data_IF_762530269089
#
_entry.id   IF_762530269089
#
_cell.length_a   1.000
_cell.length_b   1.000
_cell.length_c   1.000
_cell.angle_alpha   90.00
_cell.angle_beta   90.00
_cell.angle_gamma   90.00
#
_symmetry.space_group_name_H-M   'P 1'
#
loop_
_entity.id
_entity.type
_entity.pdbx_description
1 polymer ?
#
# COMPACT_ATOMS: atom_id res chain seq x y z
N UNK A 1 -35.61 -0.70 -9.89
CA UNK A 1 -34.95 -2.37 -9.50
C UNK A 1 -33.36 -1.52 -8.65
N UNK A 2 -32.98 -2.53 -7.47
CA UNK A 2 -32.03 -1.94 -6.86
C UNK A 2 -30.72 -2.53 -7.37
N UNK A 3 -29.38 -1.73 -7.45
CA UNK A 3 -28.26 -2.27 -7.94
C UNK A 3 -27.95 -3.93 -7.91
N UNK A 4 -28.02 -4.13 -9.09
CA UNK A 4 -27.56 -5.99 -8.98
C UNK A 4 -26.20 -6.07 -9.29
N UNK A 5 -25.39 -6.34 -8.17
CA UNK A 5 -23.76 -6.84 -8.23
C UNK A 5 -23.31 -7.81 -9.40
N UNK A 6 -22.46 -7.00 -10.47
CA UNK A 6 -21.91 -7.71 -11.22
C UNK A 6 -20.47 -8.41 -10.61
N UNK A 7 -20.67 -9.83 -11.07
CA UNK A 7 -19.53 -10.94 -10.15
C UNK A 7 -17.99 -10.77 -9.72
N UNK A 8 -17.86 -8.98 -9.98
CA UNK A 8 -16.82 -8.98 -9.44
C UNK A 8 -16.38 -7.66 -8.58
N UNK A 9 -17.27 -6.92 -7.82
CA UNK A 9 -17.00 -6.00 -7.11
C UNK A 9 -16.85 -4.66 -7.58
N UNK A 10 -15.96 -4.52 -8.69
CA UNK A 10 -15.68 -3.24 -9.44
C UNK A 10 -17.05 -2.48 -9.54
N UNK A 11 -17.00 -1.11 -9.25
CA UNK A 11 -17.68 -0.40 -10.04
C UNK A 11 -17.65 0.29 -11.72
N UNK A 12 -19.18 0.29 -11.97
CA UNK A 12 -19.53 -0.30 -13.32
C UNK A 12 -19.46 0.90 -13.38
N UNK A 13 -18.44 1.25 -13.86
CA UNK A 13 -18.63 2.57 -14.76
C UNK A 13 -18.92 2.52 -15.89
N UNK A 14 -19.79 1.63 -16.73
CA UNK A 14 -20.26 2.10 -18.17
C UNK A 14 -21.44 2.57 -18.04
N UNK A 15 -22.18 3.09 -16.72
CA UNK A 15 -23.89 4.20 -16.26
C UNK A 15 -22.98 5.24 -16.16
N UNK A 16 -21.86 6.22 -16.92
CA UNK A 16 -21.13 7.03 -16.11
C UNK A 16 -20.51 7.96 -17.32
N UNK A 17 -20.60 7.23 -18.53
CA UNK A 17 -19.98 7.94 -19.86
C UNK A 17 -19.73 9.08 -20.05
N UNK A 18 -21.03 10.11 -19.53
CA UNK A 18 -20.56 11.74 -19.56
C UNK A 18 -20.24 12.25 -18.07
N UNK A 19 -19.77 11.43 -16.83
CA UNK A 19 -19.24 11.81 -15.71
C UNK A 19 -17.72 12.91 -15.94
N UNK A 20 -17.98 13.67 -15.52
CA UNK A 20 -16.35 14.53 -15.31
C UNK A 20 -15.42 13.97 -14.64
N UNK A 21 -15.58 13.21 -13.71
CA UNK A 21 -14.30 12.27 -13.16
C UNK A 21 -13.57 12.04 -14.35
N UNK A 22 -13.71 11.20 -15.45
CA UNK A 22 -13.00 10.71 -16.47
C UNK A 22 -11.68 12.17 -16.69
N UNK A 23 -12.48 13.32 -16.62
CA UNK A 23 -11.70 14.50 -17.37
C UNK A 23 -11.00 14.88 -16.23
N UNK A 24 -11.18 14.64 -14.93
CA UNK A 24 -10.41 15.01 -13.95
C UNK A 24 -9.10 13.98 -13.59
N UNK A 25 -9.37 12.97 -13.83
CA UNK A 25 -8.26 11.68 -13.83
C UNK A 25 -7.41 11.92 -14.61
N UNK A 26 -7.77 12.74 -16.02
CA UNK A 26 -7.05 12.71 -17.52
C UNK A 26 -6.18 13.96 -17.06
N UNK A 27 -6.20 14.51 -15.84
CA UNK A 27 -5.51 16.05 -15.33
C UNK A 27 -3.99 15.16 -15.06
N UNK A 28 -2.98 15.95 -15.78
CA UNK A 28 -1.52 16.05 -15.09
C UNK A 28 -1.55 16.24 -13.60
N UNK A 29 -2.66 17.09 -13.34
CA UNK A 29 -2.33 17.65 -11.64
C UNK A 29 -2.45 16.40 -10.95
N UNK A 30 -2.99 15.16 -11.38
CA UNK A 30 -3.79 14.19 -10.21
C UNK A 30 -2.77 13.06 -10.65
N UNK A 31 -1.66 12.85 -9.55
CA UNK A 31 -0.94 11.61 -9.97
C UNK A 31 -0.75 10.53 -9.46
N UNK A 32 -1.95 10.67 -8.44
CA UNK A 32 -2.63 9.23 -8.13
C UNK A 32 -3.07 8.61 -9.07
N UNK A 33 -2.78 7.13 -9.63
CA UNK A 33 -3.18 6.43 -10.39
C UNK A 33 -4.02 5.56 -9.57
N UNK A 34 -4.11 4.80 -8.77
CA UNK A 34 -4.75 4.55 -8.01
C UNK A 34 -6.61 5.52 -7.70
N UNK A 35 -6.65 6.51 -8.24
CA UNK A 35 -8.28 7.86 -7.45
C UNK A 35 -8.62 6.56 -8.71
N UNK A 36 -8.75 6.26 -9.76
CA UNK A 36 -9.89 5.43 -10.26
C UNK A 36 -10.61 4.34 -9.40
N UNK A 37 -10.00 3.69 -8.75
CA UNK A 37 -10.91 2.45 -7.86
C UNK A 37 -10.85 2.71 -6.35
N UNK A 38 -11.10 3.66 -6.31
CA UNK A 38 -11.00 4.66 -4.67
C UNK A 38 -12.66 5.70 -4.30
N UNK A 39 -13.18 5.51 -3.35
CA UNK A 39 -14.54 6.15 -3.07
C UNK A 39 -14.44 7.35 -2.79
N UNK A 40 -15.22 8.25 -3.19
CA UNK A 40 -15.05 9.50 -3.06
C UNK A 40 -14.61 10.19 -1.69
N UNK A 41 -15.14 8.95 -0.19
CA UNK A 41 -14.31 9.71 1.28
C UNK A 41 -12.88 9.49 0.78
N UNK A 42 -12.48 8.47 0.21
CA UNK A 42 -11.14 8.30 0.11
C UNK A 42 -10.32 9.23 -0.59
N UNK A 43 -10.99 9.69 -2.07
CA UNK A 43 -10.28 11.43 -2.62
C UNK A 43 -10.75 12.47 -1.97
N UNK A 44 -11.46 12.31 -0.67
CA UNK A 44 -11.39 13.76 0.01
C UNK A 44 -10.75 13.96 1.59
N UNK A 45 -10.09 12.52 1.68
CA UNK A 45 -9.28 12.11 2.58
C UNK A 45 -7.48 12.99 2.45
N UNK A 46 -7.43 12.02 0.69
CA UNK A 46 -6.27 12.46 0.01
C UNK A 46 -6.24 13.99 -0.04
N UNK A 47 -6.86 14.75 -0.61
CA UNK A 47 -6.92 16.35 -0.76
C UNK A 47 -6.84 16.89 -0.21
N UNK A 48 -7.07 16.48 1.51
CA UNK A 48 -7.31 17.20 2.78
C UNK A 48 -5.63 17.24 3.40
N UNK A 49 -5.42 15.64 3.44
CA UNK A 49 -3.80 15.27 3.63
C UNK A 49 -3.05 16.42 2.85
N UNK A 50 -3.22 16.07 1.77
CA UNK A 50 -2.36 16.51 0.67
C UNK A 50 -2.36 18.02 0.33
N UNK A 51 -3.23 18.97 0.89
CA UNK A 51 -3.40 20.32 0.64
C UNK A 51 -3.99 20.44 -0.58
N UNK A 52 -5.06 19.46 -1.66
CA UNK A 52 -5.37 19.43 -3.16
C UNK A 52 -6.73 19.88 -3.02
N UNK A 53 -7.32 20.51 -2.12
CA UNK A 53 -8.62 21.06 -2.52
C UNK A 53 -9.18 21.63 -3.45
N UNK A 54 -8.08 21.69 -3.87
CA UNK A 54 -9.01 22.70 -5.71
C UNK A 54 -9.27 20.96 -6.60
N UNK A 55 -8.49 20.17 -6.27
CA UNK A 55 -8.95 18.76 -6.88
C UNK A 55 -10.31 17.70 -6.49
N UNK A 56 -10.51 18.88 -5.02
CA UNK A 56 -11.78 18.05 -4.42
C UNK A 56 -13.21 19.11 -4.77
N UNK A 57 -12.72 20.08 -5.05
CA UNK A 57 -13.67 20.98 -5.43
C UNK A 57 -14.37 20.84 -6.95
N UNK A 58 -13.35 20.07 -7.96
CA UNK A 58 -13.57 19.93 -9.54
C UNK A 58 -14.64 18.50 -9.27
N UNK A 59 -14.55 17.88 -8.26
CA UNK A 59 -15.22 16.74 -8.12
C UNK A 59 -16.58 16.36 -7.33
N UNK A 60 -16.53 17.55 -6.65
CA UNK A 60 -17.66 17.45 -5.71
C UNK A 60 -18.97 18.63 -6.00
N UNK A 61 -19.59 17.91 -7.18
CA UNK A 61 -21.02 18.45 -7.29
C UNK A 61 -21.80 17.68 -5.92
N UNK A 62 -22.10 18.54 -5.32
CA UNK A 62 -22.63 17.97 -3.65
C UNK A 62 -24.43 17.41 -3.65
N UNK A 63 -24.94 17.51 -5.01
CA UNK A 63 -26.09 16.47 -5.05
C UNK A 63 -25.72 15.39 -6.34
N UNK A 64 -26.06 14.43 -6.32
CA UNK A 64 -26.08 13.67 -7.64
C UNK A 64 -27.24 13.89 -8.62
N UNK A 65 -26.94 13.98 -9.87
CA UNK A 65 -27.98 14.62 -10.77
C UNK A 65 -28.82 13.64 -11.10
N UNK A 66 -28.66 12.66 -10.89
CA UNK A 66 -29.85 11.48 -11.45
C UNK A 66 -30.40 10.96 -10.42
N UNK A 67 -29.95 11.04 -8.99
CA UNK A 67 -30.54 10.41 -7.80
C UNK A 67 -30.81 11.52 -6.80
N UNK A 68 -30.70 12.70 -6.86
CA UNK A 68 -30.73 13.91 -5.92
C UNK A 68 -29.99 13.48 -4.70
N UNK A 69 -29.85 12.79 -4.38
CA UNK A 69 -29.49 12.09 -2.64
C UNK A 69 -28.19 13.16 -2.66
N UNK A 70 -27.90 13.10 -1.40
CA UNK A 70 -25.93 13.79 -1.01
C UNK A 70 -24.91 12.16 -1.19
N UNK A 71 -24.05 12.64 -2.21
CA UNK A 71 -23.35 11.52 -2.65
C UNK A 71 -22.59 10.49 -1.56
N UNK A 72 -22.34 11.25 -0.01
CA UNK A 72 -21.85 10.57 0.72
C UNK A 72 -22.61 9.42 0.79
N UNK A 73 -23.64 9.41 0.96
CA UNK A 73 -24.65 7.86 1.24
C UNK A 73 -24.21 6.65 -0.14
N UNK A 74 -23.26 6.62 -1.14
CA UNK A 74 -23.14 5.63 -1.70
C UNK A 74 -21.35 4.99 -1.67
N UNK A 75 -21.05 5.45 -0.68
CA UNK A 75 -19.82 4.77 0.07
C UNK A 75 -20.60 3.47 0.42
N UNK A 76 -19.39 2.55 -0.40
CA UNK A 76 -19.25 0.94 -0.44
C UNK A 76 -18.41 1.23 1.23
N UNK A 77 -18.74 0.54 2.07
CA UNK A 77 -18.34 0.02 3.23
C UNK A 77 -17.57 -1.26 3.06
N UNK A 78 -15.94 -1.33 3.10
CA UNK A 78 -15.70 -2.54 2.41
C UNK A 78 -15.32 -3.06 4.08
N UNK A 79 -16.51 -4.05 4.50
CA UNK A 79 -16.30 -4.02 5.92
C UNK A 79 -15.10 -5.42 6.40
N UNK A 80 -13.94 -5.30 6.35
CA UNK A 80 -12.93 -5.69 6.91
C UNK A 80 -11.76 -4.94 6.57
N UNK A 81 -11.86 -3.77 7.67
CA UNK A 81 -10.58 -2.71 7.81
C UNK A 81 -10.11 -3.98 9.22
N UNK A 82 -9.62 -4.81 8.90
CA UNK A 82 -8.70 -5.26 10.11
C UNK A 82 -7.11 -4.25 10.19
N UNK A 83 -7.00 -4.34 11.28
CA UNK A 83 -5.66 -3.20 11.85
C UNK A 83 -4.76 -3.39 10.14
N UNK A 84 -3.96 -2.03 10.08
CA UNK A 84 -2.77 -1.90 9.24
C UNK A 84 -2.09 -3.40 10.10
N UNK A 85 -1.84 -3.30 11.41
CA UNK A 85 -1.45 -4.13 12.47
C UNK A 85 -1.31 -5.89 12.15
N UNK A 86 -2.36 -6.06 12.07
CA UNK A 86 -3.50 -7.69 11.37
C UNK A 86 -2.80 -7.72 10.04
N UNK A 87 -2.34 -6.48 9.01
CA UNK A 87 -1.88 -7.23 7.89
C UNK A 87 -0.76 -7.21 7.75
N UNK A 88 0.19 -6.49 8.75
CA UNK A 88 1.52 -6.51 8.92
C UNK A 88 1.81 -8.28 9.41
N UNK A 89 0.97 -8.74 9.82
CA UNK A 89 1.44 -9.81 11.09
C UNK A 89 1.76 -9.24 12.40
N UNK A 90 1.72 -8.03 12.58
CA UNK A 90 1.91 -8.07 14.06
C UNK A 90 0.69 -8.46 15.31
N UNK A 91 0.13 -9.40 14.85
CA UNK A 91 -0.80 -9.84 16.11
C UNK A 91 0.21 -10.00 17.25
N UNK A 92 -0.45 -9.60 18.60
CA UNK A 92 -0.08 -10.31 19.76
C UNK A 92 -0.69 -11.78 20.41
N UNK A 93 -0.60 -12.35 19.38
CA UNK A 93 -0.59 -13.78 19.74
C UNK A 93 0.13 -14.84 20.27
N UNK A 94 0.34 -15.38 20.98
CA UNK A 94 0.95 -16.62 21.45
C UNK A 94 1.49 -17.78 21.14
N UNK A 95 1.17 -17.98 19.41
CA UNK A 95 0.96 -18.80 18.77
C UNK A 95 1.91 -18.71 17.67
N UNK A 96 3.48 -18.56 17.92
CA UNK A 96 4.51 -18.42 17.23
C UNK A 96 4.16 -19.98 15.69
N UNK A 97 3.48 -19.70 14.89
CA UNK A 97 3.47 -20.03 14.09
C UNK A 97 5.32 -20.25 12.63
N UNK A 98 5.49 -21.66 13.46
CA UNK A 98 6.87 -22.10 12.85
C UNK A 98 6.85 -21.81 11.34
N UNK A 99 5.63 -21.46 10.51
CA UNK A 99 6.18 -21.19 8.78
C UNK A 99 6.31 -19.60 8.78
N UNK A 100 7.64 -19.61 8.24
CA UNK A 100 8.24 -17.97 8.19
C UNK A 100 8.19 -17.55 6.27
N UNK A 101 7.41 -18.45 6.43
CA UNK A 101 7.03 -18.56 4.40
C UNK A 101 5.81 -17.31 4.10
N UNK A 102 6.76 -16.23 3.34
CA UNK A 102 5.62 -15.22 3.01
C UNK A 102 4.35 -16.08 2.75
N UNK A 103 2.85 -15.36 3.12
CA UNK A 103 1.60 -16.51 2.68
C UNK A 103 1.46 -16.50 1.07
N UNK A 104 0.92 -17.35 1.27
CA UNK A 104 0.56 -17.94 -0.34
C UNK A 104 1.44 -18.88 -0.88
N UNK A 105 3.20 -18.81 -0.40
CA UNK A 105 3.86 -19.69 -1.65
C UNK A 105 4.10 -21.45 -0.59
N UNK A 106 4.20 -22.23 -1.74
CA UNK A 106 4.07 -23.66 -1.50
C UNK A 106 5.94 -23.26 -1.24
N UNK A 107 6.10 -24.48 0.10
CA UNK A 107 7.56 -24.85 0.14
C UNK A 107 8.76 -24.94 -0.77
N UNK A 108 8.11 -25.55 -2.19
CA UNK A 108 9.29 -25.11 -2.87
C UNK A 108 9.15 -23.61 -3.65
N UNK A 109 8.19 -23.07 -3.35
CA UNK A 109 8.28 -21.61 -3.66
C UNK A 109 8.82 -20.45 -2.56
N UNK A 110 9.11 -20.76 -1.40
CA UNK A 110 9.33 -20.26 -0.43
C UNK A 110 11.29 -20.61 -0.53
N UNK A 111 11.43 -21.62 -1.07
CA UNK A 111 12.87 -22.12 -0.94
C UNK A 111 13.63 -21.09 -2.20
N UNK A 112 12.73 -20.90 -3.51
CA UNK A 112 12.86 -20.22 -4.27
C UNK A 112 12.82 -18.46 -4.29
N UNK A 113 11.93 -17.93 -3.18
CA UNK A 113 12.04 -16.96 -3.04
C UNK A 113 13.08 -16.27 -1.91
N UNK A 114 13.59 -17.44 -0.98
CA UNK A 114 14.74 -17.14 -0.28
C UNK A 114 15.94 -16.96 -0.68
N UNK A 115 16.13 -18.10 -1.68
CA UNK A 115 17.13 -17.86 -2.73
C UNK A 115 17.99 -16.97 -3.61
N UNK A 116 16.59 -16.14 -4.13
CA UNK A 116 16.20 -14.50 -4.94
C UNK A 116 17.05 -13.83 -4.25
N UNK A 117 17.10 -13.87 -2.83
CA UNK A 117 17.30 -13.30 -1.26
C UNK A 117 18.92 -13.02 -1.47
N UNK A 118 19.64 -13.99 -1.91
CA UNK A 118 21.04 -14.71 -1.00
C UNK A 118 21.63 -13.42 -1.38
N UNK A 119 21.71 -12.60 -2.46
CA UNK A 119 23.00 -11.75 -2.45
C UNK A 119 22.64 -10.74 -1.35
N UNK A 120 21.26 -10.39 -0.97
CA UNK A 120 20.97 -9.54 0.12
C UNK A 120 20.66 -9.69 1.51
N UNK A 121 21.12 -10.96 1.78
CA UNK A 121 20.96 -11.77 3.25
C UNK A 121 21.41 -10.65 4.12
N UNK A 122 20.73 -10.30 5.53
CA UNK A 122 21.29 -9.65 6.22
C UNK A 122 22.74 -10.44 6.92
N UNK A 123 23.24 -9.34 7.24
CA UNK A 123 24.35 -9.44 8.51
C UNK A 123 24.06 -9.10 9.75
N UNK A 124 23.58 -9.44 10.50
CA UNK A 124 23.34 -8.62 11.79
C UNK A 124 23.61 -9.86 13.36
N UNK A 125 24.94 -9.57 13.85
CA UNK A 125 25.22 -9.52 15.05
C UNK A 125 25.79 -11.75 15.02
N UNK A 126 26.15 -11.75 14.05
CA UNK A 126 26.78 -12.67 13.46
C UNK A 126 25.74 -14.26 13.67
N UNK A 127 24.11 -13.89 13.25
CA UNK A 127 23.15 -14.49 12.89
C UNK A 127 23.29 -14.99 11.42
N UNK A 128 22.90 -16.27 11.28
CA UNK A 128 22.59 -16.71 10.22
C UNK A 128 21.67 -17.05 9.24
N UNK A 129 21.05 -16.99 8.13
CA UNK A 129 20.00 -17.84 7.76
C UNK A 129 18.57 -17.12 8.21
N UNK A 130 17.89 -18.06 8.36
CA UNK A 130 16.54 -17.43 8.85
C UNK A 130 16.70 -16.68 10.25
N UNK A 131 17.61 -17.01 11.40
CA UNK A 131 17.84 -15.86 12.31
C UNK A 131 18.14 -14.54 11.91
N UNK A 132 18.78 -14.23 10.74
CA UNK A 132 19.78 -13.31 10.69
C UNK A 132 18.19 -12.06 10.10
N UNK A 133 18.02 -12.53 8.82
CA UNK A 133 16.25 -12.18 8.42
C UNK A 133 15.58 -11.86 9.40
N UNK A 134 15.01 -12.66 10.83
CA UNK A 134 14.15 -12.37 11.53
C UNK A 134 14.46 -11.00 12.47
N UNK A 135 15.88 -10.74 12.76
CA UNK A 135 17.00 -9.94 13.31
C UNK A 135 17.00 -8.78 12.49
N UNK A 136 16.65 -8.80 10.80
CA UNK A 136 16.80 -7.64 10.20
C UNK A 136 14.98 -7.33 10.15
N UNK A 137 14.25 -8.12 10.11
CA UNK A 137 12.58 -7.27 10.15
C UNK A 137 12.89 -6.87 11.32
N UNK A 138 12.78 -7.22 12.22
CA UNK A 138 12.38 -6.38 13.93
C UNK A 138 13.03 -5.59 13.78
N UNK A 139 14.30 -4.97 13.59
CA UNK A 139 15.25 -4.10 13.45
C UNK A 139 14.53 -3.04 12.44
N UNK A 140 13.87 -3.26 11.29
CA UNK A 140 13.46 -2.88 10.13
C UNK A 140 11.89 -2.03 10.39
N UNK A 141 11.24 -2.58 11.00
CA UNK A 141 10.21 -2.43 11.24
C UNK A 141 10.27 -1.65 12.87
N UNK A 142 10.89 -1.75 13.89
CA UNK A 142 11.44 -0.62 14.95
C UNK A 142 11.38 0.52 14.11
N UNK A 143 12.43 0.57 13.26
CA UNK A 143 12.93 1.69 12.87
C UNK A 143 11.76 2.85 11.90
N UNK A 144 10.94 1.89 10.72
CA UNK A 144 10.11 2.05 9.92
C UNK A 144 8.48 2.78 10.81
N UNK A 145 8.35 2.14 11.95
CA UNK A 145 6.98 2.11 12.17
C UNK A 145 7.28 2.21 13.43
N UNK A 146 7.68 3.34 14.25
CA UNK A 146 7.81 3.47 15.69
C UNK A 146 6.49 3.47 16.17
N UNK A 147 5.75 3.10 17.85
CA UNK A 147 4.81 3.10 18.42
C UNK A 147 4.19 5.16 18.38
N UNK A 148 5.18 5.49 17.86
CA UNK A 148 4.59 7.26 18.01
C UNK A 148 3.93 7.08 16.95
N UNK A 149 4.07 6.75 15.51
CA UNK A 149 3.72 6.96 14.37
C UNK A 149 2.53 6.27 14.29
N UNK A 150 2.17 5.22 14.54
CA UNK A 150 1.01 4.25 14.88
C UNK A 150 -0.20 4.87 15.40
N UNK A 151 0.08 5.89 16.79
CA UNK A 151 -0.99 5.86 17.93
C UNK A 151 -0.53 6.96 18.55
N UNK A 152 -1.93 8.38 18.93
CA UNK A 152 -1.51 9.36 19.45
C UNK A 152 -1.18 8.98 20.82
N UNK A 153 -1.87 8.01 21.21
CA UNK A 153 -1.50 7.19 23.18
C UNK A 153 0.00 7.03 23.13
N UNK A 154 1.31 7.39 22.26
CA UNK A 154 2.14 7.17 21.98
C UNK A 154 2.96 8.67 21.89
N UNK A 155 2.12 9.64 21.73
CA UNK A 155 2.43 10.86 21.39
C UNK A 155 2.89 11.77 22.67
N UNK A 156 4.01 12.36 22.97
CA UNK A 156 3.79 12.81 24.12
C UNK A 156 3.20 14.70 23.66
N UNK A 157 3.67 15.11 22.77
CA UNK A 157 3.78 16.46 22.39
C UNK A 157 3.60 17.36 21.70
N UNK A 158 1.83 16.24 21.42
CA UNK A 158 1.11 17.08 20.34
C UNK A 158 -0.11 17.56 20.82
N UNK A 159 -0.44 18.94 20.57
CA UNK A 159 -1.43 19.37 20.55
C UNK A 159 -2.85 19.60 20.09
N UNK A 160 -3.89 19.94 20.77
CA UNK A 160 -5.25 19.38 20.14
C UNK A 160 -5.54 19.91 18.78
N UNK A 161 -4.86 20.83 18.88
CA UNK A 161 -4.63 20.77 16.96
C UNK A 161 -4.54 20.41 16.07
N UNK A 162 -3.63 19.65 16.40
CA UNK A 162 -2.77 18.94 15.08
C UNK A 162 -2.73 17.42 15.72
N UNK A 163 -4.00 16.93 16.77
CA UNK A 163 -4.36 15.23 16.91
C UNK A 163 -4.92 15.44 15.96
N UNK A 164 -5.75 15.93 15.05
CA UNK A 164 -6.76 15.70 13.96
C UNK A 164 -6.14 15.61 12.22
N UNK A 165 -4.97 16.26 12.44
CA UNK A 165 -3.93 16.18 11.21
C UNK A 165 -3.40 15.15 11.49
N UNK A 166 -2.92 14.55 12.73
CA UNK A 166 -2.07 13.14 12.97
C UNK A 166 -2.92 12.07 12.46
N UNK A 167 -4.23 12.01 12.96
CA UNK A 167 -5.46 11.03 12.77
C UNK A 167 -5.85 11.13 11.10
N UNK A 168 -6.14 11.83 10.51
CA UNK A 168 -6.37 12.30 9.40
C UNK A 168 -5.07 11.57 8.55
N UNK A 169 -3.90 12.01 8.90
CA UNK A 169 -2.53 11.63 7.87
C UNK A 169 -2.32 9.97 7.96
N UNK A 170 -2.29 9.65 9.32
CA UNK A 170 -2.24 8.05 9.73
C UNK A 170 -3.59 7.28 8.78
N UNK A 171 -4.47 7.89 8.81
CA UNK A 171 -5.70 7.25 7.90
C UNK A 171 -5.52 6.81 6.43
N UNK A 172 -5.23 8.64 5.81
CA UNK A 172 -4.51 8.63 4.20
C UNK A 172 -3.47 7.42 4.15
N UNK A 173 -2.41 7.47 5.01
CA UNK A 173 -1.39 6.88 4.85
C UNK A 173 -1.96 5.05 4.80
N UNK A 174 -2.41 4.62 5.58
CA UNK A 174 -3.06 3.24 5.66
C UNK A 174 -4.26 3.20 4.54
N UNK A 175 -4.88 3.91 4.20
CA UNK A 175 -6.07 3.55 3.32
C UNK A 175 -6.05 3.89 1.66
N UNK A 176 -4.64 4.77 1.95
CA UNK A 176 -4.23 5.11 0.17
C UNK A 176 -2.81 4.70 -0.25
N UNK A 177 -1.77 4.68 0.74
CA UNK A 177 -0.40 4.14 0.46
C UNK A 177 0.01 3.07 0.39
N UNK A 178 -0.27 2.42 1.76
CA UNK A 178 0.24 1.91 2.27
C UNK A 178 0.02 -0.01 2.09
N UNK A 179 0.71 -0.49 1.55
CA UNK A 179 0.31 -2.16 1.56
C UNK A 179 1.20 -2.94 1.36
N UNK A 180 1.32 -4.10 1.16
CA UNK A 180 2.23 -5.31 1.29
C UNK A 180 2.76 -5.97 0.24
N UNK A 181 4.01 -5.93 -0.34
CA UNK A 181 4.25 -6.70 -1.61
C UNK A 181 3.74 -8.52 -1.76
N UNK A 182 2.92 -8.60 -2.93
CA UNK A 182 2.62 -10.06 -2.84
C UNK A 182 3.32 -11.25 -3.61
N UNK A 183 4.09 -11.72 -2.84
CA UNK A 183 5.08 -13.16 -3.55
C UNK A 183 4.36 -14.15 -4.29
N UNK A 184 4.36 -14.26 -5.61
CA UNK A 184 3.96 -15.26 -6.44
C UNK A 184 5.17 -16.26 -7.36
N UNK A 185 4.82 -16.81 -8.01
CA UNK A 185 5.77 -17.45 -8.45
C UNK A 185 4.96 -17.03 -9.96
N UNK A 186 5.84 -16.99 -10.99
CA UNK A 186 5.52 -16.36 -12.56
C UNK A 186 5.39 -17.68 -13.46
N UNK A 187 4.44 -17.35 -13.99
CA UNK A 187 3.82 -18.86 -14.87
C UNK A 187 3.57 -18.04 -16.79
N UNK A 188 4.41 -17.89 -17.47
CA UNK A 188 3.69 -17.20 -18.62
C UNK A 188 5.55 -16.40 -19.59
N UNK A 189 4.93 -15.93 -20.21
CA UNK A 189 5.78 -15.01 -20.79
C UNK A 189 6.94 -13.65 -20.05
N UNK A 190 8.04 -13.32 -20.76
CA UNK A 190 8.76 -12.52 -19.71
C UNK A 190 7.90 -11.76 -19.63
N UNK A 191 8.21 -11.30 -18.04
CA UNK A 191 7.63 -9.37 -17.57
C UNK A 191 8.90 -8.67 -17.45
N UNK A 192 8.09 -7.70 -17.47
CA UNK A 192 9.64 -6.49 -17.25
C UNK A 192 9.42 -6.17 -15.77
N UNK A 193 10.87 -5.87 -14.88
CA UNK A 193 10.80 -5.52 -13.48
C UNK A 193 10.34 -4.20 -13.59
N UNK A 194 9.45 -3.34 -12.73
CA UNK A 194 10.18 -1.89 -12.81
C UNK A 194 10.61 -1.39 -11.85
N UNK A 195 12.01 -2.12 -11.13
CA UNK A 195 12.47 -1.78 -10.41
C UNK A 195 14.04 -2.18 -11.21
N UNK A 196 14.38 -2.72 -11.67
CA UNK A 196 15.40 -3.32 -12.55
C UNK A 196 15.61 -2.79 -14.43
N UNK A 197 14.34 -2.70 -14.57
CA UNK A 197 14.16 -2.96 -16.11
C UNK A 197 14.52 -4.05 -16.87
N UNK A 198 14.46 -5.48 -16.06
CA UNK A 198 15.15 -6.68 -16.71
C UNK A 198 13.49 -7.77 -16.76
N UNK A 199 13.56 -8.80 -17.60
CA UNK A 199 13.10 -9.09 -17.93
C UNK A 199 12.69 -10.29 -16.74
N UNK A 200 11.92 -10.18 -15.90
CA UNK A 200 11.02 -11.43 -15.05
C UNK A 200 11.14 -12.62 -15.78
N UNK A 201 11.74 -13.86 -15.43
CA UNK A 201 11.33 -15.42 -16.75
C UNK A 201 10.65 -16.13 -15.62
N UNK A 202 9.47 -16.49 -16.61
CA UNK A 202 9.06 -17.73 -16.24
C UNK A 202 9.92 -18.61 -14.92
N UNK A 203 8.90 -19.25 -13.94
CA UNK A 203 9.35 -19.78 -12.72
C UNK A 203 10.39 -18.97 -11.70
N UNK A 204 10.74 -17.85 -12.07
CA UNK A 204 11.51 -16.68 -10.94
C UNK A 204 9.95 -16.73 -10.31
N UNK A 205 10.62 -16.36 -8.85
CA UNK A 205 9.55 -15.57 -7.77
C UNK A 205 9.49 -13.98 -8.44
N UNK A 206 8.17 -13.50 -8.16
CA UNK A 206 8.25 -11.81 -8.26
C UNK A 206 7.36 -11.79 -7.11
N UNK A 207 7.89 -9.56 -7.32
CA UNK A 207 6.44 -9.55 -6.28
C UNK A 207 6.10 -8.46 -6.58
N UNK A 208 4.16 -8.32 -6.50
CA UNK A 208 3.53 -7.62 -7.10
C UNK A 208 2.80 -6.80 -6.09
N UNK A 209 2.83 -5.14 -6.70
CA UNK A 209 2.92 -4.14 -5.77
C UNK A 209 1.25 -3.39 -6.45
N UNK A 210 0.35 -3.56 -5.78
CA UNK A 210 -1.29 -3.54 -6.83
C UNK A 210 -1.41 -1.62 -6.07
N UNK A 211 -0.53 -1.17 -5.64
CA UNK A 211 -0.70 0.16 -5.05
C UNK A 211 0.14 1.17 -5.67
N UNK A 212 1.13 0.39 -6.55
CA UNK A 212 2.18 0.83 -7.52
C UNK A 212 1.58 0.96 -8.85
N UNK A 213 0.44 0.20 -9.13
CA UNK A 213 0.01 -0.29 -10.38
C UNK A 213 -0.51 -1.73 -10.58
N UNK A 214 -1.42 -2.16 -11.50
CA UNK A 214 -2.63 -3.55 -11.43
C UNK A 214 -1.41 -4.31 -12.19
N UNK A 215 -0.50 -3.94 -13.11
CA UNK A 215 0.65 -4.61 -13.53
C UNK A 215 1.82 -4.67 -12.96
N UNK A 216 2.04 -4.33 -11.90
CA UNK A 216 3.48 -3.32 -10.93
C UNK A 216 4.11 -4.85 -10.47
N UNK A 217 5.49 -5.64 -10.91
CA UNK A 217 6.01 -6.24 -10.84
C UNK A 217 7.25 -6.16 -10.63
N UNK A 218 8.16 -6.91 -9.72
CA UNK A 218 9.23 -6.64 -9.35
C UNK A 218 9.86 -8.15 -8.74
N UNK A 219 11.35 -7.92 -9.50
CA UNK A 219 12.14 -9.28 -8.46
C UNK A 219 12.26 -8.92 -7.07
N UNK A 220 12.11 -9.61 -6.40
CA UNK A 220 12.23 -9.63 -5.05
C UNK A 220 13.28 -9.18 -4.31
N UNK A 221 14.56 -9.27 -5.05
CA UNK A 221 15.48 -8.11 -4.79
C UNK A 221 15.56 -6.62 -4.92
N UNK A 222 14.63 -6.37 -6.25
CA UNK A 222 14.40 -5.09 -6.87
C UNK A 222 13.25 -4.30 -5.65
N UNK A 223 12.50 -5.02 -4.95
CA UNK A 223 11.22 -4.11 -4.24
C UNK A 223 12.15 -4.17 -2.84
N UNK A 224 12.36 -2.68 -3.01
CA UNK A 224 13.24 -1.87 -2.44
C UNK A 224 12.58 -0.35 -2.38
N UNK A 225 13.25 0.16 -0.55
CA UNK A 225 12.91 1.68 -1.03
C UNK A 225 13.53 2.73 -1.51
N UNK A 226 13.29 3.33 -2.23
CA UNK A 226 13.39 4.83 -3.33
C UNK A 226 14.76 5.55 -2.49
N UNK A 227 14.73 5.40 -1.34
CA UNK A 227 15.67 6.39 -0.74
C UNK A 227 16.59 5.98 0.16
N UNK A 228 16.47 4.78 0.81
CA UNK A 228 16.96 3.80 1.12
C UNK A 228 18.03 2.72 1.01
N UNK A 229 17.52 2.34 -0.06
CA UNK A 229 17.48 0.31 -0.67
C UNK A 229 17.16 -0.32 0.58
N UNK A 230 16.61 -0.04 1.30
CA UNK A 230 16.10 -1.16 2.00
C UNK A 230 14.71 -2.56 1.44
N UNK A 231 14.93 -3.60 1.63
CA UNK A 231 14.04 -4.54 1.03
C UNK A 231 12.99 -4.11 1.82
N UNK A 232 11.58 -4.47 0.90
CA UNK A 232 10.37 -4.43 1.36
C UNK A 232 9.61 -5.39 1.52
N UNK A 233 10.25 -6.95 0.90
CA UNK A 233 9.40 -8.16 0.80
C UNK A 233 8.92 -8.26 1.88
N UNK A 234 9.66 -7.97 3.55
CA UNK A 234 8.78 -9.04 4.56
C UNK A 234 8.27 -7.44 5.27
N UNK A 235 8.01 -6.38 4.96
CA UNK A 235 7.41 -5.33 5.24
C UNK A 235 6.34 -4.60 4.67
N UNK A 236 5.86 -3.61 4.93
CA UNK A 236 5.28 -2.81 4.82
C UNK A 236 6.43 -1.38 3.46
N UNK A 237 5.07 -1.50 2.55
CA UNK A 237 5.66 -0.56 1.50
C UNK A 237 4.42 0.88 1.24
N UNK A 238 5.20 1.88 0.82
CA UNK A 238 4.31 3.11 0.93
C UNK A 238 4.29 3.37 -0.65
N UNK A 239 2.87 3.44 -1.47
CA UNK A 239 3.58 4.16 -2.93
C UNK A 239 2.98 5.64 -2.93
N UNK A 240 4.00 6.53 -3.45
CA UNK A 240 4.30 7.63 -3.63
C UNK A 240 4.63 8.21 -5.08
N UNK A 241 4.00 8.54 -5.94
CA UNK A 241 4.64 8.95 -7.49
C UNK A 241 5.01 7.84 -8.14
N UNK A 242 4.06 6.99 -8.01
CA UNK A 242 4.73 5.34 -9.08
C UNK A 242 5.66 5.00 -8.35
N UNK A 243 6.94 5.33 -7.14
CA UNK A 243 7.22 4.85 -6.20
C UNK A 243 7.28 4.04 -5.09
N UNK A 244 7.96 3.22 -4.86
CA UNK A 244 7.87 2.84 -3.64
C UNK A 244 9.33 2.83 -2.02
N UNK A 245 8.51 3.38 -1.28
CA UNK A 245 8.97 3.54 -0.16
C UNK A 245 8.69 3.26 1.27
N UNK A 246 9.39 3.06 1.92
CA UNK A 246 9.41 2.49 3.24
C UNK A 246 8.28 3.89 4.21
N UNK A 247 7.63 2.97 5.28
CA UNK A 247 7.00 3.91 5.85
C UNK A 247 7.57 5.08 6.35
N UNK A 248 8.82 5.05 7.49
CA UNK A 248 9.62 5.98 7.70
C UNK A 248 9.92 6.76 6.39
N UNK A 249 10.21 6.45 5.31
CA UNK A 249 10.49 7.87 4.15
C UNK A 249 9.43 8.35 3.52
N UNK A 250 8.77 7.74 3.18
CA UNK A 250 7.02 8.10 3.09
C UNK A 250 6.54 9.05 4.05
N UNK A 251 6.58 9.16 5.43
CA UNK A 251 5.77 10.01 6.42
C UNK A 251 6.87 10.95 6.46
N UNK A 252 8.67 10.64 6.75
CA UNK A 252 9.53 11.84 6.78
C UNK A 252 9.00 12.59 5.05
N UNK A 253 8.93 12.46 4.38
CA UNK A 253 8.81 13.52 2.92
C UNK A 253 7.29 14.38 2.86
N UNK A 254 6.16 13.76 3.54
CA UNK A 254 4.95 14.43 3.57
C UNK A 254 4.95 15.17 5.05
N UNK A 255 5.02 14.30 6.50
CA UNK A 255 5.13 14.98 7.44
C UNK A 255 6.11 14.37 8.56
N UNK A 256 7.37 15.55 8.67
CA UNK A 256 8.41 14.73 9.45
C UNK A 256 8.07 15.19 10.76
N UNK A 257 8.59 13.84 11.49
CA UNK A 257 8.27 13.60 13.13
C UNK A 257 8.91 14.98 13.65
#
# INVERSE_FOLDING_TARGET
>A
MPPTETYDGMLCLSRHENCPWEQALKSADVSWTGLQYTCLKILHLYCKVFDREDVLEMVIRKTCKSCGCDRLKHSVYHEELGSVRDRLGLRESRHISYDNSPPGLTAKQTELYWSSLSERAPSIGGATGTAAWRAWRTRALATQLPPQDLSLAHCKNIDEVHRKQFEDFIAARNEIALDIGFASQHHGTPIECMGCLKPIRSGSILIQAPRIGEEASFHAACFTCSECDELLVELAYCSLDGRLFCVRHYDERLKPR
#
